data_IF_206018338959
#
_entry.id   IF_206018338959
#
_cell.length_a   1.000
_cell.length_b   1.000
_cell.length_c   1.000
_cell.angle_alpha   90.00
_cell.angle_beta   90.00
_cell.angle_gamma   90.00
#
_symmetry.space_group_name_H-M   'P 1'
#
loop_
_entity.id
_entity.type
_entity.pdbx_description
1 polymer ?
#
# COMPACT_ATOMS: atom_id res chain seq x y z
N UNK A 1 -23.40 -12.48 -5.74
CA UNK A 1 -24.60 -14.39 -5.11
C UNK A 1 -23.14 -15.17 -4.73
N UNK A 2 -22.74 -15.65 -3.31
CA UNK A 2 -22.25 -16.98 -2.95
C UNK A 2 -20.71 -16.43 -2.92
N UNK A 3 -20.29 -15.25 -3.13
CA UNK A 3 -19.16 -14.55 -2.45
C UNK A 3 -19.12 -14.52 -1.23
N UNK A 4 -20.23 -14.48 -0.22
CA UNK A 4 -20.00 -13.89 1.52
C UNK A 4 -20.03 -15.11 1.65
N UNK A 5 -19.75 -16.28 1.21
CA UNK A 5 -19.42 -17.30 2.13
C UNK A 5 -18.14 -17.40 2.51
N UNK A 6 -17.07 -16.89 1.72
CA UNK A 6 -15.77 -16.96 1.51
C UNK A 6 -15.24 -15.75 2.40
N UNK A 7 -14.51 -16.38 2.81
CA UNK A 7 -12.98 -14.81 3.87
C UNK A 7 -12.57 -13.76 2.92
N UNK A 8 -11.85 -14.21 2.28
CA UNK A 8 -10.81 -14.22 1.38
C UNK A 8 -11.18 -14.09 -0.31
N UNK A 9 -10.57 -13.31 -1.37
CA UNK A 9 -10.81 -13.51 -2.38
C UNK A 9 -9.16 -12.77 -2.87
N UNK A 10 -9.19 -13.32 -4.37
CA UNK A 10 -8.08 -12.84 -5.10
C UNK A 10 -8.54 -12.31 -5.90
N UNK A 11 -7.91 -10.70 -5.91
CA UNK A 11 -8.22 -9.64 -6.76
C UNK A 11 -6.85 -9.41 -8.36
N UNK A 12 -7.30 -9.49 -9.07
CA UNK A 12 -6.38 -9.14 -10.49
C UNK A 12 -7.03 -7.86 -10.34
N UNK A 13 -6.22 -6.57 -10.98
CA UNK A 13 -6.51 -5.83 -11.02
C UNK A 13 -5.42 -4.57 -12.12
N UNK A 14 -5.38 -3.42 -12.76
CA UNK A 14 -4.38 -2.98 -13.53
C UNK A 14 -4.08 -2.12 -12.42
N UNK A 15 -2.34 -2.15 -12.58
CA UNK A 15 -1.73 -1.00 -11.97
C UNK A 15 -1.69 0.35 -13.35
N UNK A 16 -3.16 1.01 -13.20
CA UNK A 16 -3.24 2.43 -14.12
C UNK A 16 -2.23 3.22 -14.01
N UNK A 17 -1.72 3.42 -12.93
CA UNK A 17 -1.06 4.44 -11.98
C UNK A 17 0.47 4.41 -12.41
N UNK A 18 0.93 3.44 -13.45
CA UNK A 18 1.92 2.99 -13.82
C UNK A 18 2.36 3.78 -15.04
N UNK A 19 3.46 5.24 -14.83
CA UNK A 19 3.53 6.27 -15.58
C UNK A 19 4.62 5.42 -17.06
N UNK A 20 5.09 4.22 -16.86
CA UNK A 20 5.82 3.37 -17.74
C UNK A 20 4.83 2.60 -18.84
N UNK A 21 3.43 2.51 -18.19
CA UNK A 21 2.80 1.63 -19.48
C UNK A 21 2.80 2.31 -20.99
N UNK A 22 2.71 3.79 -20.81
CA UNK A 22 2.49 4.50 -22.02
C UNK A 22 3.88 4.12 -22.95
N UNK A 23 4.99 3.89 -22.61
CA UNK A 23 6.61 3.49 -22.84
C UNK A 23 6.41 2.06 -23.45
N UNK A 24 5.03 1.72 -23.13
CA UNK A 24 5.30 0.23 -23.70
C UNK A 24 4.84 -0.32 -25.10
N UNK A 25 3.52 0.29 -25.66
CA UNK A 25 2.83 0.57 -26.55
C UNK A 25 3.17 1.52 -27.83
N UNK A 26 4.68 2.30 -27.45
CA UNK A 26 5.29 2.91 -28.63
C UNK A 26 6.27 2.09 -29.24
N UNK A 27 6.51 3.55 -30.59
CA UNK A 27 7.14 2.52 -31.64
C UNK A 27 9.00 1.54 -30.92
N UNK A 28 9.08 1.89 -29.97
CA UNK A 28 10.37 0.80 -29.16
C UNK A 28 9.46 0.88 -27.82
N UNK A 29 9.11 -0.43 -27.87
CA UNK A 29 8.65 -0.73 -25.96
C UNK A 29 10.07 -0.22 -25.02
N UNK A 30 10.02 0.40 -24.34
CA UNK A 30 11.07 0.76 -23.33
C UNK A 30 11.02 0.02 -21.90
N UNK A 31 10.94 -1.59 -22.11
CA UNK A 31 10.74 -2.09 -20.51
C UNK A 31 12.37 -2.52 -20.60
N UNK A 32 12.54 -2.20 -19.09
CA UNK A 32 13.32 -2.39 -18.22
C UNK A 32 13.33 -4.16 -17.92
N UNK A 33 14.43 -5.39 -18.05
CA UNK A 33 14.43 -6.33 -18.00
C UNK A 33 15.07 -6.67 -16.76
N UNK A 34 15.41 -6.03 -15.94
CA UNK A 34 15.92 -5.86 -14.84
C UNK A 34 15.23 -4.69 -13.98
N UNK A 35 15.11 -4.89 -12.84
CA UNK A 35 14.61 -3.87 -11.58
C UNK A 35 15.18 -3.95 -10.03
N UNK A 36 15.39 -3.06 -9.20
CA UNK A 36 16.11 -3.38 -7.82
C UNK A 36 14.63 -3.38 -7.03
N UNK A 37 14.77 -4.53 -6.41
CA UNK A 37 13.53 -4.87 -5.48
C UNK A 37 14.12 -4.07 -3.89
N UNK A 38 13.25 -3.12 -3.39
CA UNK A 38 13.86 -3.25 -1.92
C UNK A 38 14.63 -3.78 -0.64
N UNK A 39 14.19 -5.57 -0.97
CA UNK A 39 14.55 -6.57 -0.09
C UNK A 39 16.11 -6.86 -1.05
N UNK A 40 16.10 -6.25 -2.25
CA UNK A 40 17.47 -7.08 -2.74
C UNK A 40 18.40 -6.50 -2.50
N UNK A 41 19.10 -5.55 -1.42
CA UNK A 41 20.40 -4.41 -0.85
C UNK A 41 20.33 -3.84 -2.28
N UNK A 42 19.68 -3.01 -3.24
CA UNK A 42 20.36 -2.11 -3.97
C UNK A 42 20.80 -3.51 -5.42
N UNK A 43 20.95 -4.65 -4.97
CA UNK A 43 21.28 -5.31 -6.57
C UNK A 43 19.93 -5.11 -7.25
N UNK A 44 19.91 -5.68 -8.70
CA UNK A 44 18.99 -5.64 -9.61
C UNK A 44 18.74 -7.42 -10.24
N UNK A 45 17.52 -7.62 -10.38
CA UNK A 45 17.00 -8.79 -10.62
C UNK A 45 16.17 -9.01 -12.13
N UNK A 46 16.03 -9.77 -12.76
CA UNK A 46 14.79 -9.92 -13.82
C UNK A 46 13.77 -9.52 -13.07
N UNK A 47 12.90 -9.22 -14.58
CA UNK A 47 11.48 -8.68 -14.06
C UNK A 47 10.28 -9.36 -13.33
N UNK A 48 10.59 -10.70 -13.82
CA UNK A 48 9.52 -11.98 -13.68
C UNK A 48 9.74 -12.48 -12.41
N UNK A 49 11.51 -12.45 -11.61
CA UNK A 49 11.73 -12.66 -10.90
C UNK A 49 11.21 -11.57 -9.49
N UNK A 50 10.09 -11.15 -9.59
CA UNK A 50 9.70 -9.53 -9.07
C UNK A 50 8.24 -9.59 -8.86
N UNK A 51 7.61 -8.85 -8.24
CA UNK A 51 6.54 -8.49 -8.23
C UNK A 51 6.31 -7.03 -8.60
N UNK A 52 7.25 -6.68 -9.69
CA UNK A 52 7.24 -4.86 -9.52
C UNK A 52 5.90 -4.75 -10.50
N UNK A 53 5.21 -3.28 -10.22
CA UNK A 53 4.26 -3.02 -11.73
C UNK A 53 4.88 -2.95 -12.83
N UNK A 54 6.27 -2.20 -12.83
CA UNK A 54 6.55 -2.36 -14.40
C UNK A 54 7.03 -3.21 -14.84
N UNK A 55 5.92 -3.96 -15.50
CA UNK A 55 5.95 -5.48 -16.48
C UNK A 55 5.00 -5.22 -17.39
N UNK A 56 5.31 -6.18 -18.67
CA UNK A 56 4.47 -6.33 -19.61
C UNK A 56 3.04 -6.31 -20.24
N UNK A 57 2.33 -7.17 -19.10
CA UNK A 57 0.95 -6.70 -18.63
C UNK A 57 0.83 -6.40 -17.12
N UNK A 58 0.42 -5.09 -17.23
CA UNK A 58 0.27 -4.62 -15.48
C UNK A 58 -0.74 -4.71 -14.69
N UNK A 59 -0.84 -5.94 -14.41
CA UNK A 59 -1.43 -6.66 -13.90
C UNK A 59 -0.92 -6.83 -12.67
N UNK A 60 -1.69 -6.55 -11.49
CA UNK A 60 -1.41 -6.77 -9.94
C UNK A 60 -2.46 -8.32 -9.72
N UNK A 61 -1.66 -8.87 -8.22
CA UNK A 61 -2.19 -10.11 -7.72
C UNK A 61 -2.21 -9.86 -6.62
N UNK A 62 -3.50 -9.65 -5.78
CA UNK A 62 -4.14 -9.77 -4.53
C UNK A 62 -4.31 -10.66 -3.37
N UNK A 63 -4.67 -10.88 -2.41
CA UNK A 63 -5.13 -11.94 -1.64
C UNK A 63 -5.61 -10.45 -0.41
N UNK A 64 -7.41 -9.92 -0.59
CA UNK A 64 -7.53 -9.72 0.71
C UNK A 64 -8.57 -9.97 1.10
N UNK A 65 -8.84 -9.60 2.49
CA UNK A 65 -9.91 -10.13 3.36
C UNK A 65 -11.41 -9.83 3.03
N UNK A 66 -12.04 -10.74 2.72
CA UNK A 66 -13.92 -9.97 2.43
C UNK A 66 -14.51 -9.60 3.68
N UNK A 67 -14.63 -8.41 3.50
CA UNK A 67 -15.17 -8.08 4.73
C UNK A 67 -17.13 -8.04 4.74
N UNK A 68 -17.23 -7.65 3.33
CA UNK A 68 -18.69 -7.47 3.18
C UNK A 68 -19.19 -7.55 1.92
N UNK A 69 -20.26 -7.97 1.77
CA UNK A 69 -21.21 -8.10 -0.04
C UNK A 69 -21.95 -7.10 0.35
N UNK A 70 -22.02 -5.82 -0.35
CA UNK A 70 -23.06 -4.73 -0.26
C UNK A 70 -23.63 -4.53 -1.48
N UNK A 71 -24.40 -5.69 -2.04
CA UNK A 71 -24.67 -5.42 -3.49
C UNK A 71 -23.90 -5.62 -4.49
N UNK A 72 -23.66 -4.60 -5.46
CA UNK A 72 -22.76 -4.32 -6.43
C UNK A 72 -20.73 -4.07 -5.84
N UNK A 73 -21.38 -3.67 -4.83
CA UNK A 73 -19.71 -3.54 -3.90
C UNK A 73 -19.30 -4.32 -2.96
N UNK A 74 -17.89 -4.23 -2.78
CA UNK A 74 -17.31 -5.39 -1.89
C UNK A 74 -16.18 -4.40 -0.68
N UNK A 75 -16.29 -4.70 0.45
CA UNK A 75 -15.90 -3.88 1.39
C UNK A 75 -14.92 -5.26 1.64
N UNK A 76 -13.38 -5.10 1.31
CA UNK A 76 -12.35 -5.72 1.45
C UNK A 76 -11.09 -4.92 2.50
N UNK A 77 -10.41 -5.84 2.83
CA UNK A 77 -9.55 -5.21 4.54
C UNK A 77 -8.03 -5.86 3.49
N UNK A 78 -6.86 -5.50 4.20
CA UNK A 78 -5.60 -5.85 3.51
C UNK A 78 -5.54 -5.69 2.07
N UNK A 79 -6.08 -5.03 1.50
CA UNK A 79 -5.75 -4.52 0.23
C UNK A 79 -5.10 -3.87 -0.17
N UNK A 80 -3.72 -3.83 -1.22
CA UNK A 80 -2.84 -2.70 -1.73
C UNK A 80 -2.63 -2.33 -3.12
N UNK A 81 -4.08 -1.97 -3.36
CA UNK A 81 -4.58 -1.26 -4.16
C UNK A 81 -4.51 0.29 -4.24
N UNK A 82 -4.20 1.17 -4.79
CA UNK A 82 -4.23 2.83 -5.10
C UNK A 82 -6.26 3.18 -5.47
N UNK A 83 -6.62 4.08 -4.98
CA UNK A 83 -7.55 4.48 -5.15
C UNK A 83 -7.75 4.54 -6.94
N UNK A 84 -8.82 4.43 -7.16
CA UNK A 84 -9.56 4.21 -8.39
C UNK A 84 -8.90 2.91 -8.93
N UNK A 85 -8.07 2.40 -9.04
CA UNK A 85 -7.96 1.17 -9.46
C UNK A 85 -8.84 0.20 -9.97
N UNK A 86 -8.78 0.11 -11.68
CA UNK A 86 -9.26 -0.55 -12.51
C UNK A 86 -9.35 -2.54 -11.85
N UNK A 87 -10.51 -3.29 -11.11
CA UNK A 87 -10.54 -4.02 -11.08
C UNK A 87 -11.04 -5.36 -12.39
N UNK A 88 -9.97 -5.95 -12.53
CA UNK A 88 -10.65 -6.82 -13.86
C UNK A 88 -11.11 -8.26 -13.42
N UNK A 89 -10.36 -8.92 -12.30
CA UNK A 89 -11.15 -10.07 -11.99
C UNK A 89 -11.63 -10.23 -10.44
N UNK A 90 -12.46 -11.16 -10.02
CA UNK A 90 -12.29 -11.83 -8.55
C UNK A 90 -12.72 -13.09 -8.08
N UNK A 91 -11.98 -13.60 -7.82
CA UNK A 91 -12.15 -15.18 -7.08
C UNK A 91 -12.14 -15.61 -5.54
N UNK A 92 -12.94 -16.62 -5.50
CA UNK A 92 -12.86 -16.97 -4.07
C UNK A 92 -11.47 -17.28 -3.72
N UNK A 93 -10.92 -17.08 -2.49
CA UNK A 93 -9.45 -17.94 -2.40
C UNK A 93 -9.80 -19.25 -1.40
N UNK A 94 -9.38 -20.10 -2.12
CA UNK A 94 -9.09 -21.55 -1.66
C UNK A 94 -8.23 -22.10 -0.48
N UNK A 95 -8.34 -22.64 0.11
CA UNK A 95 -7.22 -23.47 1.24
C UNK A 95 -5.94 -24.29 0.42
N UNK A 96 -6.39 -24.65 -1.27
CA UNK A 96 -5.89 -25.20 -1.83
C UNK A 96 -5.02 -24.49 -2.45
N UNK A 97 -5.13 -23.49 -2.71
CA UNK A 97 -4.52 -22.14 -3.02
C UNK A 97 -2.59 -22.08 -2.49
N UNK A 98 -2.72 -22.17 -1.36
CA UNK A 98 -1.77 -22.29 -0.85
C UNK A 98 -0.70 -23.29 -0.56
N UNK A 99 0.80 -23.25 -1.32
CA UNK A 99 1.64 -24.11 -1.64
C UNK A 99 2.66 -24.41 -0.14
N UNK A 100 2.12 -24.82 0.72
CA UNK A 100 3.22 -25.16 2.23
C UNK A 100 4.64 -25.03 2.09
N UNK A 101 4.89 -26.32 0.92
CA UNK A 101 6.51 -26.69 0.30
C UNK A 101 6.75 -25.68 -0.51
N UNK A 102 6.75 -24.79 -0.81
CA UNK A 102 6.79 -23.35 -1.71
C UNK A 102 8.20 -22.90 -1.64
N UNK A 103 9.27 -23.07 -2.43
CA UNK A 103 10.49 -22.61 -1.72
C UNK A 103 10.55 -20.79 -2.49
N UNK A 104 11.21 -19.78 -1.52
CA UNK A 104 10.93 -18.84 -2.04
C UNK A 104 12.46 -17.88 -1.67
N UNK A 105 13.16 -17.18 -2.61
CA UNK A 105 14.97 -17.01 -2.12
C UNK A 105 14.82 -16.13 -0.95
N UNK A 106 16.00 -16.29 -0.31
CA UNK A 106 16.37 -16.09 0.98
C UNK A 106 15.69 -14.56 1.33
N UNK A 107 16.22 -13.78 0.17
CA UNK A 107 15.53 -12.17 0.31
C UNK A 107 14.42 -11.38 0.35
N UNK A 108 13.22 -13.13 -0.23
CA UNK A 108 11.91 -12.44 -0.31
C UNK A 108 11.18 -13.28 1.45
N UNK A 109 12.50 -13.82 2.08
CA UNK A 109 11.91 -14.44 3.66
C UNK A 109 11.39 -13.58 4.51
N UNK A 110 12.04 -12.46 4.55
CA UNK A 110 11.79 -11.03 5.00
C UNK A 110 10.95 -10.25 4.12
N UNK A 111 10.03 -9.91 4.55
CA UNK A 111 8.68 -9.30 4.12
C UNK A 111 8.52 -7.83 4.94
N UNK A 112 9.35 -8.10 6.04
CA UNK A 112 9.05 -6.54 7.07
C UNK A 112 9.96 -5.84 7.08
N UNK A 113 11.23 -5.38 6.47
CA UNK A 113 12.82 -5.01 6.78
C UNK A 113 12.72 -4.34 5.61
N UNK A 114 12.22 -3.25 4.73
CA UNK A 114 12.72 -2.68 3.84
C UNK A 114 13.11 -1.05 4.58
N UNK A 115 12.35 -0.96 5.53
CA UNK A 115 12.40 -0.17 6.61
C UNK A 115 13.05 -0.66 7.53
N UNK A 116 14.02 0.15 8.23
CA UNK A 116 14.68 0.38 9.56
C UNK A 116 13.66 0.60 10.53
N UNK A 117 12.35 0.91 10.16
CA UNK A 117 11.24 1.48 11.11
C UNK A 117 10.99 0.96 12.10
N UNK A 118 11.27 0.73 13.43
CA UNK A 118 11.24 -0.03 14.59
C UNK A 118 9.61 0.45 15.39
N UNK A 119 9.50 1.78 14.89
CA UNK A 119 8.45 2.41 15.59
C UNK A 119 7.60 3.63 14.79
N UNK A 120 6.13 3.63 14.69
CA UNK A 120 5.43 4.92 14.29
C UNK A 120 4.72 5.41 15.58
N UNK A 121 5.20 6.84 15.61
CA UNK A 121 4.51 7.75 16.54
C UNK A 121 3.68 8.88 16.36
N UNK A 122 3.13 9.51 17.22
CA UNK A 122 1.72 10.36 16.98
C UNK A 122 2.12 11.74 18.27
N UNK A 123 2.52 12.52 17.52
CA UNK A 123 2.53 14.19 18.40
C UNK A 123 1.55 14.28 19.22
N UNK A 124 0.89 15.06 20.44
CA UNK A 124 -0.09 15.36 20.76
C UNK A 124 -1.19 15.59 20.01
N UNK A 125 -0.94 17.01 19.08
CA UNK A 125 -1.95 17.34 18.61
C UNK A 125 -2.27 16.32 17.15
N UNK A 126 -1.38 15.52 16.73
CA UNK A 126 -2.16 14.49 15.65
C UNK A 126 -2.63 13.81 16.19
N UNK A 127 -2.81 12.96 17.31
CA UNK A 127 -3.97 12.00 18.18
C UNK A 127 -5.55 12.86 18.55
N UNK A 128 -4.95 14.29 18.94
CA UNK A 128 -5.95 14.76 19.06
C UNK A 128 -7.00 15.36 18.19
N UNK A 129 -6.01 15.33 17.44
CA UNK A 129 -6.94 15.61 15.68
C UNK A 129 -7.47 14.33 15.11
N UNK A 130 -6.55 13.59 14.92
CA UNK A 130 -7.44 11.90 14.68
C UNK A 130 -8.60 11.47 15.44
N UNK A 131 -8.77 11.87 16.45
CA UNK A 131 -9.91 11.68 17.75
C UNK A 131 -10.82 12.18 16.87
N UNK A 132 -10.56 13.76 16.56
CA UNK A 132 -11.87 14.37 16.25
C UNK A 132 -12.41 14.31 14.65
N UNK A 133 -11.39 13.62 13.95
CA UNK A 133 -11.17 13.02 12.86
C UNK A 133 -12.17 12.62 12.31
N UNK A 134 -11.98 11.25 13.54
CA UNK A 134 -12.90 9.31 13.60
C UNK A 134 -14.49 9.83 12.95
N UNK A 135 -15.24 10.77 13.31
CA UNK A 135 -16.60 10.55 13.21
C UNK A 135 -16.85 10.70 11.75
N UNK A 136 -16.10 11.49 10.68
CA UNK A 136 -16.34 12.02 9.34
C UNK A 136 -15.31 11.18 8.41
N UNK A 137 -14.83 9.91 9.01
CA UNK A 137 -14.18 8.90 8.04
C UNK A 137 -15.37 7.75 7.91
N UNK A 138 -15.14 7.04 6.59
CA UNK A 138 -16.19 6.12 5.62
C UNK A 138 -15.83 4.60 6.28
N UNK A 139 -14.30 4.27 6.38
CA UNK A 139 -14.01 3.35 6.69
C UNK A 139 -13.64 2.72 8.19
N UNK A 140 -13.93 3.28 9.01
CA UNK A 140 -13.31 3.63 10.18
C UNK A 140 -14.16 4.31 11.37
N UNK A 141 -14.56 3.32 12.19
CA UNK A 141 -15.53 4.15 13.57
C UNK A 141 -14.69 4.19 14.46
N UNK A 142 -13.29 3.44 14.50
CA UNK A 142 -13.31 3.47 15.95
C UNK A 142 -11.54 4.21 16.04
N UNK A 143 -11.23 5.19 17.08
CA UNK A 143 -9.94 5.29 16.93
C UNK A 143 -8.36 4.59 16.66
N UNK A 144 -8.61 3.57 17.68
CA UNK A 144 -7.67 2.47 17.74
C UNK A 144 -7.45 1.64 16.59
N UNK A 145 -8.39 1.57 15.42
CA UNK A 145 -8.55 0.96 14.37
C UNK A 145 -8.03 2.14 12.99
N UNK A 146 -8.08 3.25 13.23
CA UNK A 146 -7.68 4.11 12.48
C UNK A 146 -6.16 4.40 12.72
N UNK A 147 -5.54 4.45 13.77
CA UNK A 147 -4.07 4.47 14.59
C UNK A 147 -3.38 3.23 13.96
N UNK A 148 -3.69 2.28 14.16
CA UNK A 148 -3.62 0.70 13.93
C UNK A 148 -3.75 0.76 12.65
N UNK A 149 -4.51 1.23 11.32
CA UNK A 149 -3.75 1.37 9.49
C UNK A 149 -2.97 2.98 9.47
N UNK A 150 -2.77 3.44 10.19
CA UNK A 150 -2.10 4.24 10.20
C UNK A 150 -0.52 3.84 10.13
N UNK A 151 -0.35 3.09 11.27
CA UNK A 151 0.61 2.27 11.75
C UNK A 151 1.19 1.42 10.50
N UNK A 152 0.24 0.33 10.22
CA UNK A 152 0.86 -0.49 9.48
C UNK A 152 1.10 0.09 7.81
N UNK A 153 0.26 1.22 7.11
CA UNK A 153 0.33 1.90 5.80
C UNK A 153 2.08 2.65 6.04
N UNK A 154 2.19 2.83 7.11
CA UNK A 154 3.29 3.79 7.32
C UNK A 154 4.16 3.09 7.04
N UNK A 155 4.61 1.95 7.99
CA UNK A 155 5.72 0.55 7.62
C UNK A 155 5.97 -0.13 6.72
N UNK A 156 4.44 0.73 5.93
CA UNK A 156 5.17 -0.75 4.50
C UNK A 156 5.00 0.55 3.53
N UNK A 157 5.61 2.15 3.55
CA UNK A 157 5.60 2.90 2.84
C UNK A 157 6.96 3.23 2.26
N UNK A 158 7.47 2.29 1.23
CA UNK A 158 8.39 2.70 0.42
C UNK A 158 8.46 3.42 -0.52
N UNK A 159 7.96 4.99 -0.54
CA UNK A 159 8.23 6.16 -1.00
C UNK A 159 9.22 6.76 -0.56
N UNK A 160 9.37 6.67 1.12
CA UNK A 160 10.41 7.19 1.99
C UNK A 160 11.62 6.76 1.83
N UNK A 161 11.67 5.19 1.30
CA UNK A 161 13.04 4.77 0.92
C UNK A 161 13.72 5.32 -0.41
N UNK A 162 12.74 5.23 -1.66
CA UNK A 162 12.84 5.87 -2.84
C UNK A 162 13.97 7.20 -2.84
N UNK A 163 12.73 8.11 -1.92
CA UNK A 163 12.55 9.83 -2.15
C UNK A 163 13.90 10.46 -1.46
N UNK A 164 14.90 9.04 -0.95
CA UNK A 164 16.41 9.47 -0.13
C UNK A 164 16.18 9.26 0.90
N UNK A 165 16.47 8.28 1.65
CA UNK A 165 16.19 7.72 2.86
C UNK A 165 17.80 7.63 3.09
N UNK A 166 18.75 8.65 4.09
CA UNK A 166 19.90 8.34 4.53
C UNK A 166 20.59 9.08 3.21
N UNK A 167 20.11 10.29 2.16
CA UNK A 167 20.77 11.46 1.76
C UNK A 167 20.98 12.69 2.71
N UNK A 168 21.96 12.88 3.22
CA UNK A 168 22.59 13.75 4.96
C UNK A 168 21.96 15.05 4.28
N UNK A 169 20.60 14.87 5.19
CA UNK A 169 19.78 16.23 5.92
C UNK A 169 19.69 16.22 7.06
N UNK A 170 20.12 16.79 8.26
CA UNK A 170 20.63 16.26 9.39
C UNK A 170 19.58 15.47 9.98
N UNK A 171 20.05 14.23 10.93
CA UNK A 171 19.59 13.57 11.54
C UNK A 171 18.70 14.09 12.73
N UNK A 172 18.87 15.16 13.05
CA UNK A 172 18.01 15.61 13.71
C UNK A 172 16.62 16.55 13.11
N UNK A 173 16.39 16.57 11.57
CA UNK A 173 15.32 17.11 11.37
C UNK A 173 14.96 16.04 10.16
N UNK A 174 13.84 15.72 10.81
CA UNK A 174 13.10 14.24 9.97
C UNK A 174 12.86 14.76 8.39
N UNK A 175 12.61 14.62 7.31
CA UNK A 175 12.01 14.65 6.33
C UNK A 175 10.34 14.79 6.26
N UNK A 176 10.01 15.64 6.10
CA UNK A 176 8.31 15.73 5.94
C UNK A 176 7.64 15.41 4.72
N UNK A 177 6.73 14.45 4.64
CA UNK A 177 5.72 13.61 3.68
C UNK A 177 4.33 14.01 4.00
N UNK A 178 3.52 13.27 3.08
CA UNK A 178 2.23 13.36 3.55
C UNK A 178 1.89 12.57 2.54
N UNK A 179 0.70 11.94 3.32
CA UNK A 179 -0.37 10.44 2.45
C UNK A 179 -1.61 10.99 2.75
N UNK A 180 -2.35 10.23 2.20
CA UNK A 180 -4.00 10.58 2.60
C UNK A 180 -4.68 9.09 2.59
N UNK A 181 -5.18 8.72 3.55
CA UNK A 181 -6.06 7.59 4.14
C UNK A 181 -7.55 8.15 4.17
N UNK A 182 -8.41 7.46 3.08
CA UNK A 182 -9.78 7.98 3.58
C UNK A 182 -9.87 9.22 3.31
N UNK A 183 -10.91 9.40 4.03
CA UNK A 183 -10.55 11.76 3.56
C UNK A 183 -9.80 12.33 4.80
N UNK A 184 -8.74 11.50 5.68
CA UNK A 184 -7.63 12.14 6.27
C UNK A 184 -6.46 12.44 5.69
N UNK A 185 -6.14 13.56 5.85
CA UNK A 185 -4.94 14.38 5.66
C UNK A 185 -3.53 14.10 6.45
N UNK A 186 -2.28 12.86 6.19
CA UNK A 186 -1.28 12.68 7.25
C UNK A 186 -0.39 13.40 6.44
N UNK A 187 0.46 14.23 7.63
CA UNK A 187 1.85 14.67 7.80
C UNK A 187 2.64 14.03 9.06
N UNK A 188 3.75 13.57 8.43
CA UNK A 188 4.60 13.20 8.96
C UNK A 188 6.15 12.82 8.99
N UNK A 189 6.73 12.84 10.08
CA UNK A 189 8.55 13.30 9.47
C UNK A 189 8.87 11.71 10.00
N UNK A 190 9.86 11.35 9.07
CA UNK A 190 10.36 9.93 8.64
C UNK A 190 12.30 10.22 9.27
N UNK A 191 12.48 9.20 10.43
CA UNK A 191 13.76 9.59 11.00
C UNK A 191 14.80 8.05 10.84
N UNK A 192 15.24 7.74 10.81
CA UNK A 192 15.94 6.31 10.60
C UNK A 192 15.65 5.36 11.51
N UNK A 193 14.92 5.65 12.84
CA UNK A 193 14.39 4.64 13.10
C UNK A 193 13.03 4.30 13.56
N UNK A 194 12.46 5.46 13.40
CA UNK A 194 10.74 6.03 13.59
C UNK A 194 10.04 6.81 12.46
N UNK A 195 8.94 6.92 12.92
CA UNK A 195 8.07 7.88 11.67
C UNK A 195 7.34 8.66 13.18
N UNK A 196 7.42 9.83 12.84
CA UNK A 196 6.30 10.79 13.90
C UNK A 196 5.14 11.21 13.06
N UNK A 197 4.24 10.95 13.04
CA UNK A 197 2.79 12.08 12.54
C UNK A 197 2.86 13.03 12.98
N UNK A 198 2.74 14.37 12.30
CA UNK A 198 2.94 15.68 13.20
C UNK A 198 1.72 15.50 13.08
N UNK A 199 0.40 15.55 11.97
CA UNK A 199 -0.70 16.10 11.78
C UNK A 199 -2.46 14.83 10.80
N UNK A 200 -3.27 15.00 11.47
CA UNK A 200 -4.16 14.50 11.17
C UNK A 200 -5.26 15.30 10.50
N UNK A 201 -5.30 16.02 9.62
CA UNK A 201 -6.48 16.81 8.90
C UNK A 201 -7.33 16.36 8.02
N UNK A 202 -8.94 16.55 8.32
CA UNK A 202 -9.81 16.15 7.37
C UNK A 202 -9.86 16.92 6.35
N UNK A 203 -9.11 15.92 4.64
CA UNK A 203 -9.02 17.12 3.49
C UNK A 203 -10.75 17.01 3.12
N UNK A 204 -10.48 18.45 2.70
CA UNK A 204 -11.84 19.50 2.49
C UNK A 204 -12.67 19.15 1.04
N UNK A 205 -11.48 18.39 -0.10
CA UNK A 205 -11.58 17.70 -1.43
C UNK A 205 -12.71 16.48 -0.99
N UNK A 206 -14.06 16.62 -1.25
CA UNK A 206 -15.01 15.35 -1.48
C UNK A 206 -14.84 14.71 -2.91
N UNK A 207 -13.02 14.30 -3.01
CA UNK A 207 -12.88 13.22 -4.06
C UNK A 207 -13.21 12.31 -3.65
N UNK A 208 -14.38 11.92 -3.58
CA UNK A 208 -15.13 10.18 -3.07
C UNK A 208 -14.61 9.00 -3.50
N UNK A 209 -13.83 8.28 -3.58
CA UNK A 209 -13.80 7.13 -4.22
C UNK A 209 -14.62 5.62 -3.70
N UNK A 210 -15.71 5.27 -4.24
CA UNK A 210 -16.29 3.92 -4.23
C UNK A 210 -14.83 2.80 -5.20
N UNK A 211 -15.46 1.73 -4.70
CA UNK A 211 -14.66 0.42 -5.84
C UNK A 211 -16.19 0.15 -6.06
N UNK A 212 -16.47 0.62 -7.59
CA UNK A 212 -17.91 0.04 -7.73
C UNK A 212 -17.37 -1.09 -8.88
N UNK A 213 -17.73 -2.45 -8.48
CA UNK A 213 -17.51 -3.40 -9.93
C UNK A 213 -17.85 -2.66 -10.91
#
# INVERSE_FOLDING_TARGET
EGLEAFSHVWLLYDFHENTNAAKLHGAKPQLKAKVHPPGLGGKRIGLFATRTPHRPSPIGLSVARLVEVRGDTLVLGGADLVDGTPVLDVKPYLRHDIQPEAVVPKWCENVADASNITEVRFADEAEASLVAAVPALRFFTEVSAVREAIIQMLRLDIRSVHQGRGQQVDASAGQEYHCRLDALELRFSVFSTHILVTHCELSLSNDIVSYRL
#
